data_IF_638783095840
#
_entry.id   IF_638783095840
#
_cell.length_a   1.000
_cell.length_b   1.000
_cell.length_c   1.000
_cell.angle_alpha   90.00
_cell.angle_beta   90.00
_cell.angle_gamma   90.00
#
_symmetry.space_group_name_H-M   'P 1'
#
loop_
_entity.id
_entity.type
_entity.pdbx_description
1 polymer ?
#
# COMPACT_ATOMS: atom_id res chain seq x y z
N UNK A 1 4.13 5.67 -24.19
CA UNK A 1 4.38 6.66 -23.33
C UNK A 1 4.45 5.54 -22.05
N UNK A 2 5.37 5.33 -21.01
CA UNK A 2 5.48 3.90 -20.05
C UNK A 2 4.93 5.04 -19.06
N UNK A 3 3.58 5.20 -19.20
CA UNK A 3 3.00 5.29 -17.69
C UNK A 3 3.51 4.12 -16.32
N UNK A 4 4.10 4.70 -15.59
CA UNK A 4 4.59 4.17 -14.49
C UNK A 4 3.55 4.05 -13.46
N UNK A 5 3.09 3.04 -12.87
CA UNK A 5 1.74 2.58 -12.01
C UNK A 5 2.51 3.49 -11.02
N UNK A 6 1.40 4.62 -10.42
CA UNK A 6 1.56 5.08 -8.76
C UNK A 6 1.20 3.86 -7.93
N UNK A 7 2.08 4.18 -6.99
CA UNK A 7 2.33 3.22 -5.92
C UNK A 7 2.68 3.64 -4.07
N UNK A 8 1.97 3.04 -3.38
CA UNK A 8 1.82 3.45 -2.05
C UNK A 8 2.86 2.35 -1.61
N UNK A 9 3.74 2.55 -0.62
CA UNK A 9 4.47 2.07 0.02
C UNK A 9 4.20 1.95 1.73
N UNK A 10 3.48 1.22 2.55
CA UNK A 10 3.47 1.15 3.58
C UNK A 10 4.65 0.56 4.48
N UNK A 11 5.39 0.99 6.08
CA UNK A 11 6.34 0.28 6.45
C UNK A 11 5.63 0.12 7.59
N UNK A 12 5.90 -1.39 7.92
CA UNK A 12 4.98 -2.02 9.21
C UNK A 12 6.32 -2.83 10.38
N UNK A 13 6.31 -2.94 11.49
CA UNK A 13 7.01 -3.58 12.37
C UNK A 13 6.54 -4.83 12.59
N UNK A 14 5.21 -5.12 12.55
CA UNK A 14 4.90 -6.46 13.22
C UNK A 14 3.90 -7.04 11.57
N UNK A 15 4.97 -8.38 10.80
CA UNK A 15 3.88 -8.77 9.48
C UNK A 15 2.47 -9.19 9.91
N UNK A 16 1.76 -9.01 11.32
CA UNK A 16 0.23 -8.91 10.93
C UNK A 16 -0.68 -7.77 10.74
N UNK A 17 0.25 -6.85 11.53
CA UNK A 17 -0.04 -5.47 11.06
C UNK A 17 -0.03 -5.36 9.34
N UNK A 18 0.59 -5.42 8.61
CA UNK A 18 0.95 -5.57 6.92
C UNK A 18 -0.78 -6.61 6.60
N UNK A 19 -0.51 -7.60 7.43
CA UNK A 19 -1.62 -8.73 6.51
C UNK A 19 -3.04 -7.75 6.99
N UNK A 20 -3.31 -7.23 8.05
CA UNK A 20 -4.73 -6.94 8.43
C UNK A 20 -4.42 -5.72 7.18
N UNK A 21 -3.55 -4.69 7.67
CA UNK A 21 -3.99 -4.15 6.20
C UNK A 21 -4.12 -4.12 4.50
N UNK A 22 -3.43 -5.05 4.48
CA UNK A 22 -3.69 -6.03 2.91
C UNK A 22 -4.85 -6.58 2.91
N UNK A 23 -5.62 -6.73 4.32
CA UNK A 23 -6.96 -7.24 4.23
C UNK A 23 -8.10 -6.72 4.18
N UNK A 24 -7.90 -5.36 4.65
CA UNK A 24 -8.70 -4.36 4.66
C UNK A 24 -8.80 -3.75 3.37
N UNK A 25 -7.76 -3.38 2.50
CA UNK A 25 -7.78 -2.66 1.31
C UNK A 25 -8.47 -3.93 0.26
N UNK A 26 -8.04 -5.29 0.34
CA UNK A 26 -9.04 -6.15 -0.31
C UNK A 26 -11.00 -6.11 0.19
N UNK A 27 -10.91 -5.71 1.22
CA UNK A 27 -12.37 -5.46 1.22
C UNK A 27 -12.99 -4.14 1.12
N UNK A 28 -12.41 -2.91 0.80
CA UNK A 28 -12.20 -1.99 0.02
C UNK A 28 -12.49 -1.79 -1.47
N UNK A 29 -12.27 -3.64 -1.90
CA UNK A 29 -11.85 -3.37 -3.39
C UNK A 29 -10.81 -3.17 -4.11
N UNK A 30 -9.92 -3.07 -3.26
CA UNK A 30 -8.43 -3.02 -4.41
C UNK A 30 -8.00 -4.48 -4.02
N UNK A 31 -7.98 -4.93 -5.15
CA UNK A 31 -6.96 -6.17 -5.61
C UNK A 31 -6.34 -6.81 -5.34
N UNK A 32 -6.09 -7.94 -4.61
CA UNK A 32 -4.93 -9.02 -3.91
C UNK A 32 -4.15 -9.16 -5.29
N UNK A 33 -3.76 -8.71 -6.06
CA UNK A 33 -2.74 -8.68 -7.13
C UNK A 33 -2.05 -7.32 -7.08
N UNK A 34 -2.44 -6.26 -6.55
CA UNK A 34 -2.37 -4.91 -6.39
C UNK A 34 -2.02 -4.54 -5.11
N UNK A 35 -1.97 -5.09 -3.99
CA UNK A 35 -1.31 -5.64 -2.95
C UNK A 35 -0.51 -6.38 -2.46
N UNK A 36 0.85 -6.49 -2.65
CA UNK A 36 1.78 -7.41 -2.26
C UNK A 36 2.37 -7.29 -0.96
N UNK A 37 2.51 -7.95 -0.20
CA UNK A 37 3.33 -7.62 1.38
C UNK A 37 4.67 -8.33 0.86
N UNK A 38 5.72 -7.74 1.41
CA UNK A 38 7.30 -8.25 0.55
C UNK A 38 8.02 -8.21 2.33
N UNK A 39 8.58 -9.25 2.71
CA UNK A 39 9.28 -8.89 4.02
C UNK A 39 10.87 -8.39 3.79
N UNK A 40 11.49 -7.59 4.48
CA UNK A 40 12.72 -7.68 4.29
C UNK A 40 13.37 -7.83 5.68
N UNK A 41 14.34 -7.32 5.72
CA UNK A 41 15.40 -7.53 7.34
C UNK A 41 15.02 -7.14 8.17
N UNK A 42 14.87 -5.63 8.32
CA UNK A 42 14.33 -5.07 9.09
C UNK A 42 12.62 -4.90 9.65
N UNK A 43 11.92 -4.84 8.45
CA UNK A 43 10.54 -4.78 8.41
C UNK A 43 9.85 -5.37 7.95
N UNK A 44 8.35 -4.89 7.55
CA UNK A 44 7.30 -6.05 6.93
C UNK A 44 6.59 -4.49 5.71
N UNK A 45 6.96 -4.53 4.34
CA UNK A 45 6.83 -3.69 3.32
C UNK A 45 5.25 -4.03 2.71
N UNK A 46 4.36 -3.33 2.89
CA UNK A 46 3.29 -3.63 1.94
C UNK A 46 2.98 -2.76 0.42
N UNK A 47 3.37 -3.14 -0.23
CA UNK A 47 3.48 -2.95 -1.26
C UNK A 47 1.83 -2.54 -2.53
N UNK A 48 1.13 -1.12 -2.83
CA UNK A 48 0.17 -1.23 -3.21
C UNK A 48 -0.37 -0.63 -4.60
N UNK A 49 -0.14 -0.84 -5.49
CA UNK A 49 -0.57 -0.41 -7.00
C UNK A 49 -1.79 0.54 -6.68
N UNK A 50 -1.92 1.68 -6.96
CA UNK A 50 -2.99 2.41 -7.10
C UNK A 50 -3.00 2.97 -8.56
N UNK A 51 -4.64 2.91 -8.95
CA UNK A 51 -5.13 3.03 -10.30
C UNK A 51 -5.52 4.41 -10.25
N UNK A 52 -5.72 5.46 -9.29
CA UNK A 52 -6.84 6.68 -8.97
C UNK A 52 -6.01 7.50 -8.36
N UNK A 53 -6.77 8.57 -7.98
CA UNK A 53 -6.61 9.64 -6.75
C UNK A 53 -7.67 9.21 -5.67
N UNK A 54 -8.86 8.56 -5.77
CA UNK A 54 -9.69 8.22 -5.09
C UNK A 54 -9.19 6.78 -4.26
N UNK A 55 -8.24 5.91 -5.17
CA UNK A 55 -8.03 4.75 -4.54
C UNK A 55 -6.40 5.08 -3.50
N UNK A 56 -5.85 6.16 -4.15
CA UNK A 56 -4.93 6.92 -3.81
C UNK A 56 -5.30 7.67 -1.85
N UNK A 57 -6.85 8.25 -1.85
CA UNK A 57 -7.24 8.77 -0.54
C UNK A 57 -7.33 7.62 0.48
N UNK A 58 -8.13 6.80 -0.09
CA UNK A 58 -8.56 5.79 0.55
C UNK A 58 -7.24 4.86 1.13
N UNK A 59 -6.03 4.43 0.54
CA UNK A 59 -4.90 3.63 1.18
C UNK A 59 -4.50 4.05 1.86
N UNK A 60 -3.71 5.55 1.60
CA UNK A 60 -3.38 6.84 2.33
C UNK A 60 -4.13 6.77 3.99
N UNK A 61 -5.02 7.06 3.30
CA UNK A 61 -6.07 7.38 5.20
C UNK A 61 -6.20 5.72 5.52
N UNK A 62 -6.11 4.56 5.41
CA UNK A 62 -5.82 3.35 5.92
C UNK A 62 -4.60 2.69 6.07
N UNK A 63 -3.07 3.03 5.18
CA UNK A 63 -2.60 3.02 5.96
C UNK A 63 -1.54 3.78 7.07
N UNK A 64 -2.32 5.18 7.30
CA UNK A 64 -1.46 6.18 7.90
C UNK A 64 -1.92 5.83 9.44
N UNK A 65 -2.93 5.05 9.14
CA UNK A 65 -3.47 4.34 10.59
C UNK A 65 -2.76 3.05 11.44
N UNK A 66 -2.36 2.75 10.35
CA UNK A 66 -1.68 1.37 11.14
C UNK A 66 -0.45 1.06 10.77
N UNK A 67 0.35 1.91 10.04
CA UNK A 67 1.18 1.99 9.27
C UNK A 67 2.79 2.69 9.99
N UNK A 68 3.78 2.49 10.21
CA UNK A 68 5.26 3.42 10.98
C UNK A 68 5.14 4.56 10.14
N UNK A 69 5.48 4.36 8.71
CA UNK A 69 5.34 5.33 7.76
C UNK A 69 4.44 5.00 6.31
N UNK A 70 4.13 6.02 5.86
CA UNK A 70 3.82 5.23 4.25
C UNK A 70 4.21 6.48 3.31
N UNK A 71 4.76 5.86 2.31
CA UNK A 71 5.66 6.32 1.18
C UNK A 71 4.52 6.52 0.02
N UNK A 72 4.46 7.36 -0.77
CA UNK A 72 3.39 7.47 -1.78
C UNK A 72 4.30 7.47 -3.08
N UNK A 73 4.62 6.75 -4.23
CA UNK A 73 4.95 7.27 -5.47
C UNK A 73 3.75 7.42 -6.33
N UNK A 74 3.57 8.68 -6.38
CA UNK A 74 2.94 9.19 -7.34
C UNK A 74 3.97 9.54 -8.76
N UNK A 75 3.17 8.37 -9.67
CA UNK A 75 4.07 8.59 -11.17
C UNK A 75 3.19 9.77 -11.52
N UNK A 76 3.32 10.43 -11.42
CA UNK A 76 3.01 11.81 -12.29
C UNK A 76 4.06 12.20 -13.44
N UNK A 77 4.23 12.30 -14.40
CA UNK A 77 3.75 13.45 -15.59
C UNK A 77 4.92 14.43 -16.25
#
# INVERSE_FOLDING_TARGET
>A
MSRRPRTAIARFVDPQAAQRARAALTRLGVSEAQAAVLCDVDCVRLRVELRGAEERAIVQSLLSSEALRVEIHDADG
#
